data_IF_724341419772
#
_entry.id   IF_724341419772
#
_cell.length_a   1.000
_cell.length_b   1.000
_cell.length_c   1.000
_cell.angle_alpha   90.00
_cell.angle_beta   90.00
_cell.angle_gamma   90.00
#
_symmetry.space_group_name_H-M   'P 1'
#
loop_
_entity.id
_entity.type
_entity.pdbx_description
1 polymer ?
#
# COMPACT_ATOMS: atom_id res chain seq x y z
N UNK A 1 -9.29 -22.86 22.63
CA UNK A 1 -9.49 -21.85 22.24
C UNK A 1 -8.55 -21.28 21.51
N UNK A 2 -8.52 -20.83 20.56
CA UNK A 2 -7.58 -19.56 19.64
C UNK A 2 -7.77 -18.44 20.35
N UNK A 3 -7.21 -17.88 21.27
CA UNK A 3 -7.23 -16.38 21.41
C UNK A 3 -7.08 -16.00 20.02
N UNK A 4 -8.18 -15.39 19.74
CA UNK A 4 -8.22 -14.46 18.34
C UNK A 4 -8.02 -12.71 18.89
N UNK A 5 -6.33 -13.45 17.91
CA UNK A 5 -5.30 -12.21 17.93
C UNK A 5 -5.56 -11.15 17.53
N UNK A 6 -5.41 -9.93 17.95
CA UNK A 6 -6.17 -8.34 17.02
C UNK A 6 -4.55 -7.50 17.00
N UNK A 7 -3.86 -7.81 15.97
CA UNK A 7 -3.25 -6.59 15.44
C UNK A 7 -3.35 -5.60 15.48
N UNK A 8 -2.15 -4.88 16.33
CA UNK A 8 -1.84 -3.62 16.64
C UNK A 8 -2.29 -2.78 15.62
N UNK A 9 -2.25 -2.65 14.05
CA UNK A 9 -2.28 -2.19 13.28
C UNK A 9 -4.05 -2.15 12.83
N UNK A 10 -4.69 -2.93 13.49
CA UNK A 10 -5.92 -3.58 12.68
C UNK A 10 -6.75 -2.21 12.26
N UNK A 11 -6.84 -1.25 13.36
CA UNK A 11 -8.36 -0.58 13.00
C UNK A 11 -8.25 0.05 11.51
N UNK A 12 -6.56 1.13 11.54
CA UNK A 12 -5.93 1.97 10.26
C UNK A 12 -6.09 0.81 9.15
N UNK A 13 -6.02 0.06 9.38
CA UNK A 13 -5.46 -0.94 7.96
C UNK A 13 -6.88 -1.34 7.92
N UNK A 14 -7.84 -1.73 8.82
CA UNK A 14 -9.20 -1.69 8.31
C UNK A 14 -10.26 -0.94 7.57
N UNK A 15 -9.68 0.19 7.40
CA UNK A 15 -9.65 1.88 7.33
C UNK A 15 -9.37 1.54 5.50
N UNK A 16 -7.92 1.28 5.32
CA UNK A 16 -7.65 0.94 4.83
C UNK A 16 -7.65 0.16 3.79
N UNK A 17 -8.58 -1.31 4.11
CA UNK A 17 -9.71 -1.96 2.98
C UNK A 17 -10.89 -1.78 2.61
N UNK A 18 -11.06 -0.85 3.76
CA UNK A 18 -12.65 -0.78 3.64
C UNK A 18 -12.63 0.69 1.83
N UNK A 19 -11.16 1.34 2.33
CA UNK A 19 -11.44 2.08 1.05
C UNK A 19 -10.83 1.99 0.00
N UNK A 20 -10.12 0.46 0.13
CA UNK A 20 -9.90 -0.48 -1.23
C UNK A 20 -11.30 -1.07 -1.65
N UNK A 21 -12.08 -1.53 -1.24
CA UNK A 21 -13.40 -2.04 -1.76
C UNK A 21 -14.25 -1.24 -1.84
N UNK A 22 -13.82 0.61 -1.60
CA UNK A 22 -15.34 1.59 -1.69
C UNK A 22 -14.55 2.16 -3.36
N UNK A 23 -13.39 1.66 -3.28
CA UNK A 23 -12.49 2.54 -5.14
C UNK A 23 -13.37 1.87 -6.02
N UNK A 24 -13.74 2.87 -7.18
CA UNK A 24 -14.57 2.49 -8.28
C UNK A 24 -13.23 2.89 -9.61
N UNK A 25 -14.13 1.64 -10.42
CA UNK A 25 -12.99 1.91 -11.54
C UNK A 25 -11.34 1.19 -11.31
N UNK A 26 -10.63 1.24 -12.27
CA UNK A 26 -9.20 0.22 -12.47
C UNK A 26 -8.67 0.77 -11.26
N UNK A 27 -7.56 0.35 -10.50
CA UNK A 27 -6.78 -0.14 -9.24
C UNK A 27 -5.53 0.58 -9.97
N UNK A 28 -5.10 2.09 -9.50
CA UNK A 28 -3.98 2.42 -9.25
C UNK A 28 -2.88 2.01 -9.05
N UNK A 29 -1.83 2.66 -8.69
CA UNK A 29 -0.28 2.33 -8.15
C UNK A 29 -0.49 2.22 -6.35
N UNK A 30 -1.15 3.17 -6.26
CA UNK A 30 -1.40 3.52 -4.97
C UNK A 30 -2.16 2.21 -4.25
N UNK A 31 -3.56 1.81 -4.89
CA UNK A 31 -4.52 0.71 -4.37
C UNK A 31 -3.87 -0.53 -4.44
N UNK A 32 -2.74 -0.92 -5.30
CA UNK A 32 -2.35 -1.82 -6.19
C UNK A 32 -1.05 -2.52 -4.96
N UNK A 33 -0.16 -1.40 -5.02
CA UNK A 33 0.88 -1.29 -3.40
C UNK A 33 0.16 -1.61 -1.91
N UNK A 34 -0.92 -0.83 -2.23
CA UNK A 34 -1.55 -1.25 -0.25
C UNK A 34 -2.06 -2.45 -0.54
N UNK A 35 -2.72 -3.09 -1.40
CA UNK A 35 -3.22 -4.42 -0.90
C UNK A 35 -2.38 -5.00 -0.60
N UNK A 36 -0.95 -5.22 -1.83
CA UNK A 36 0.03 -6.36 -1.53
C UNK A 36 0.51 -6.01 -0.24
N UNK A 37 1.00 -4.83 -0.01
CA UNK A 37 1.02 -4.69 1.61
C UNK A 37 0.32 -5.09 2.77
N UNK A 38 -0.92 -5.03 2.83
CA UNK A 38 -1.86 -5.83 3.73
C UNK A 38 -1.82 -7.15 3.59
N UNK A 39 -2.10 -7.70 1.65
CA UNK A 39 -1.78 -9.19 1.95
C UNK A 39 -0.38 -9.85 2.62
N UNK A 40 0.61 -9.06 2.42
CA UNK A 40 2.15 -9.78 2.89
C UNK A 40 1.63 -9.63 4.63
N UNK A 41 1.14 -8.43 5.22
CA UNK A 41 1.11 -8.21 6.82
C UNK A 41 0.34 -9.49 7.37
N UNK A 42 -0.95 -9.50 6.68
CA UNK A 42 -1.83 -10.43 7.28
C UNK A 42 -2.43 -12.08 6.80
N UNK A 43 -0.99 -12.65 6.27
CA UNK A 43 -1.39 -14.14 5.30
C UNK A 43 -0.90 -14.60 6.42
N UNK A 44 -0.43 -14.79 7.63
CA UNK A 44 -0.05 -15.80 8.75
C UNK A 44 -0.20 -14.85 9.92
N UNK A 45 -1.19 -14.16 10.40
CA UNK A 45 -0.91 -13.62 11.24
C UNK A 45 -2.25 -14.23 11.76
N UNK A 46 -2.58 -14.93 13.09
CA UNK A 46 -3.53 -15.49 13.53
C UNK A 46 -4.57 -14.41 14.21
N UNK A 47 -5.94 -14.37 13.59
CA UNK A 47 -7.27 -13.39 13.59
C UNK A 47 -6.74 -12.37 12.57
N UNK A 48 -7.91 -11.41 11.84
CA UNK A 48 -7.77 -10.54 10.98
C UNK A 48 -8.17 -11.95 10.00
N UNK A 49 -9.16 -12.79 9.97
CA UNK A 49 -10.14 -13.34 8.43
C UNK A 49 -10.70 -12.43 7.83
N UNK A 50 -11.69 -11.94 8.58
CA UNK A 50 -12.12 -10.39 7.86
C UNK A 50 -11.62 -9.93 7.12
N UNK A 51 -10.12 -9.43 7.14
CA UNK A 51 -8.87 -8.58 6.98
C UNK A 51 -8.79 -9.20 5.59
N UNK A 52 -8.46 -10.45 5.78
CA UNK A 52 -7.84 -11.63 4.63
C UNK A 52 -9.36 -12.00 3.77
N UNK A 53 -10.67 -12.18 3.95
CA UNK A 53 -11.36 -12.19 3.17
C UNK A 53 -11.75 -11.08 2.02
N UNK A 54 -11.74 -9.66 3.17
CA UNK A 54 -11.78 -8.38 2.12
C UNK A 54 -10.87 -8.41 1.19
N UNK A 55 -9.36 -8.60 1.43
CA UNK A 55 -8.56 -8.06 0.35
C UNK A 55 -8.59 -9.35 -0.51
N UNK A 56 -8.98 -10.38 -0.51
CA UNK A 56 -9.24 -11.40 -1.60
C UNK A 56 -10.68 -10.73 -2.25
N UNK A 57 -11.53 -10.27 -1.90
CA UNK A 57 -12.57 -9.82 -2.66
C UNK A 57 -12.25 -8.68 -3.61
N UNK A 58 -11.10 -7.74 -2.75
CA UNK A 58 -10.77 -6.73 -3.55
C UNK A 58 -10.52 -6.85 -4.99
N UNK A 59 -9.31 -7.96 -5.11
CA UNK A 59 -8.70 -8.58 -5.97
C UNK A 59 -9.87 -9.31 -7.16
N UNK A 60 -10.98 -10.30 -6.60
CA UNK A 60 -12.24 -10.29 -7.33
C UNK A 60 -12.38 -9.35 -8.05
N UNK A 61 -12.93 -8.33 -7.39
CA UNK A 61 -13.57 -7.26 -7.89
C UNK A 61 -12.32 -6.41 -9.03
N UNK A 62 -11.34 -6.36 -9.11
CA UNK A 62 -10.63 -5.88 -9.75
C UNK A 62 -10.05 -7.11 -11.03
N UNK A 63 -10.76 -7.92 -11.15
CA UNK A 63 -10.09 -9.54 -11.86
C UNK A 63 -9.14 -9.68 -11.91
N UNK A 64 -8.14 -9.61 -11.11
CA UNK A 64 -6.51 -9.80 -10.21
C UNK A 64 -6.62 -10.94 -9.38
N UNK A 65 -5.44 -11.93 -9.84
CA UNK A 65 -4.94 -13.20 -8.71
C UNK A 65 -3.87 -12.19 -8.39
N UNK A 66 -3.32 -12.55 -7.04
CA UNK A 66 -2.68 -12.59 -5.84
C UNK A 66 -1.09 -12.42 -6.92
N UNK A 67 -0.66 -13.30 -8.12
CA UNK A 67 0.24 -13.35 -8.73
C UNK A 67 0.28 -11.96 -9.58
N UNK A 68 -0.86 -11.90 -10.12
CA UNK A 68 -0.87 -10.63 -11.17
C UNK A 68 -0.52 -9.70 -10.21
N UNK A 69 -0.99 -9.19 -9.00
CA UNK A 69 -0.82 -8.30 -8.21
C UNK A 69 0.26 -8.22 -8.30
N UNK A 70 1.24 -9.09 -7.35
CA UNK A 70 2.84 -9.51 -7.08
C UNK A 70 3.44 -8.58 -8.36
N UNK A 71 2.99 -9.04 -9.77
CA UNK A 71 3.76 -8.72 -11.17
C UNK A 71 3.72 -7.28 -11.27
N UNK A 72 2.23 -7.05 -11.26
CA UNK A 72 1.82 -5.31 -11.62
C UNK A 72 2.92 -4.43 -10.22
N UNK A 73 2.72 -4.78 -8.86
CA UNK A 73 3.46 -4.14 -8.15
C UNK A 73 5.08 -3.92 -8.22
N UNK A 74 5.59 -5.10 -9.02
CA UNK A 74 6.96 -4.99 -9.44
C UNK A 74 7.61 -3.85 -10.33
N UNK A 75 6.35 -3.96 -11.34
CA UNK A 75 6.32 -2.79 -12.95
C UNK A 75 6.07 -1.83 -12.04
N UNK A 76 5.31 -1.20 -11.45
CA UNK A 76 5.28 0.02 -10.48
C UNK A 76 6.62 0.71 -9.62
N UNK A 77 6.99 -0.43 -8.93
CA UNK A 77 8.24 -0.29 -7.83
C UNK A 77 9.55 0.06 -9.46
N UNK A 78 9.94 -0.64 -10.16
CA UNK A 78 10.96 -0.91 -11.57
C UNK A 78 10.54 0.97 -12.12
N UNK A 79 9.14 1.20 -12.53
CA UNK A 79 8.95 2.57 -12.89
C UNK A 79 9.64 3.68 -12.39
N UNK A 80 10.04 3.78 -11.31
CA UNK A 80 10.37 4.74 -10.14
C UNK A 80 9.48 4.91 -8.83
N UNK A 81 7.91 4.37 -9.30
CA UNK A 81 7.01 5.09 -8.55
C UNK A 81 7.21 4.79 -7.12
N UNK A 82 6.94 5.82 -6.14
CA UNK A 82 6.67 5.39 -4.50
C UNK A 82 5.39 6.13 -4.11
N UNK A 83 4.89 4.91 -2.97
CA UNK A 83 4.21 6.05 -2.14
C UNK A 83 3.82 6.98 -1.46
N UNK A 84 3.35 7.59 -1.70
CA UNK A 84 2.75 9.10 -1.13
C UNK A 84 3.70 9.94 -1.80
N UNK A 85 4.46 9.89 -2.90
CA UNK A 85 4.75 10.53 -4.22
C UNK A 85 3.50 11.38 -4.75
N UNK A 86 3.11 12.40 -4.20
CA UNK A 86 2.24 13.24 -4.87
C UNK A 86 2.89 13.82 -6.25
N UNK A 87 1.71 14.18 -6.61
CA UNK A 87 1.87 14.81 -8.16
C UNK A 87 2.70 15.84 -8.31
N UNK A 88 3.74 15.87 -7.24
CA UNK A 88 4.28 17.68 -7.60
C UNK A 88 5.72 16.60 -7.70
N UNK A 89 6.15 16.90 -9.12
CA UNK A 89 7.42 17.23 -9.54
C UNK A 89 7.95 17.97 -9.22
N UNK A 90 8.28 18.88 -7.81
CA UNK A 90 9.31 19.96 -7.43
C UNK A 90 10.13 19.82 -6.31
N UNK A 91 10.58 19.14 -6.12
CA UNK A 91 11.35 18.79 -4.84
C UNK A 91 12.83 19.84 -5.47
N UNK A 92 12.88 21.15 -5.46
CA UNK A 92 14.07 21.58 -5.85
C UNK A 92 15.31 21.54 -4.72
N UNK A 93 16.12 21.44 -5.03
CA UNK A 93 17.41 20.76 -4.42
C UNK A 93 18.07 22.32 -3.69
N UNK A 94 17.32 22.33 -2.22
CA UNK A 94 17.73 23.31 -1.77
C UNK A 94 18.86 23.12 -0.78
N UNK A 95 20.21 23.05 -1.74
CA UNK A 95 21.66 22.51 -1.21
C UNK A 95 22.24 23.44 -2.03
N UNK A 96 22.20 25.03 -2.23
CA UNK A 96 23.33 26.10 -2.05
C UNK A 96 23.72 26.72 -0.73
N UNK A 97 24.50 25.81 0.34
CA UNK A 97 25.06 26.54 1.04
C UNK A 97 26.40 27.31 0.66
N UNK A 98 25.95 28.69 0.75
CA UNK A 98 26.89 29.75 0.71
C UNK A 98 27.91 29.65 1.57
N UNK A 99 29.13 29.63 1.24
CA UNK A 99 30.26 29.36 2.19
C UNK A 99 30.31 31.15 2.37
N UNK A 100 30.22 32.05 3.27
CA UNK A 100 30.10 33.47 3.56
C UNK A 100 31.61 33.35 4.52
N UNK A 101 32.78 33.84 3.47
CA UNK A 101 33.90 34.15 4.11
C UNK A 101 33.96 35.24 4.93
N UNK A 102 34.56 35.05 6.26
CA UNK A 102 35.00 36.26 7.57
C UNK A 102 35.02 35.42 8.74
N UNK A 103 36.25 35.55 8.94
CA UNK A 103 37.05 36.95 9.27
C UNK A 103 38.78 36.52 9.12
#
# INVERSE_FOLDING_TARGET
MSDEQVHPLYRTDRDSVDALLGHTGDPGPEQLTRAAMLMIRYKDFPGAQDIRDDLERCLTLWSLKQEDLNLRCREIWASGWRPGQAASSEVGSGADVQEQDGI
#
